data_IF_582353899032
#
_entry.id   IF_582353899032
#
_cell.length_a   1.000
_cell.length_b   1.000
_cell.length_c   1.000
_cell.angle_alpha   90.00
_cell.angle_beta   90.00
_cell.angle_gamma   90.00
#
_symmetry.space_group_name_H-M   'P 1'
#
loop_
_entity.id
_entity.type
_entity.pdbx_description
1 polymer ?
#
# COMPACT_ATOMS: atom_id res chain seq x y z
N UNK A 1 12.24 0.35 -17.98
CA UNK A 1 11.25 0.08 -17.03
C UNK A 1 11.56 -1.36 -16.19
N UNK A 2 10.76 -1.72 -15.27
CA UNK A 2 11.47 -2.29 -14.19
C UNK A 2 11.00 -3.71 -14.78
N UNK A 3 12.87 -4.66 -14.74
CA UNK A 3 12.25 -5.73 -15.08
C UNK A 3 11.75 -6.97 -14.63
N UNK A 4 12.27 -7.85 -14.49
CA UNK A 4 11.84 -9.17 -13.66
C UNK A 4 12.40 -9.13 -12.41
N UNK A 5 13.17 -8.87 -12.38
CA UNK A 5 14.05 -9.30 -10.95
C UNK A 5 14.35 -7.57 -9.89
N UNK A 6 12.83 -6.96 -10.59
CA UNK A 6 12.36 -5.72 -9.25
C UNK A 6 13.49 -4.89 -9.41
N UNK A 7 14.49 -4.15 -10.33
CA UNK A 7 15.31 -3.17 -11.14
C UNK A 7 14.94 -2.88 -12.22
N UNK A 8 15.33 -1.19 -12.53
CA UNK A 8 15.10 -0.31 -13.66
C UNK A 8 16.22 -0.64 -14.28
N UNK A 9 15.55 -1.40 -16.04
CA UNK A 9 16.53 -0.77 -16.89
C UNK A 9 15.96 0.88 -18.21
N UNK A 10 17.23 1.52 -17.49
CA UNK A 10 17.14 2.31 -17.90
C UNK A 10 18.20 2.48 -19.14
N UNK A 11 17.17 2.46 -20.49
CA UNK A 11 18.17 2.76 -22.47
C UNK A 11 18.43 3.99 -22.54
N UNK A 12 19.53 4.54 -22.52
CA UNK A 12 20.80 5.78 -22.80
C UNK A 12 20.37 5.91 -24.39
N UNK A 13 19.93 7.34 -24.87
CA UNK A 13 20.32 7.28 -26.50
C UNK A 13 21.55 7.04 -26.70
N UNK A 14 21.80 6.00 -27.50
CA UNK A 14 22.93 5.92 -28.46
C UNK A 14 23.07 5.38 -29.23
N UNK A 15 24.06 5.95 -30.63
CA UNK A 15 24.11 5.49 -31.44
C UNK A 15 24.07 3.85 -31.85
N UNK A 16 24.66 3.24 -31.02
CA UNK A 16 25.12 1.54 -31.79
C UNK A 16 24.25 1.00 -30.31
N UNK A 17 23.09 1.65 -29.73
CA UNK A 17 22.01 1.28 -28.76
C UNK A 17 20.46 0.82 -29.67
N UNK A 18 20.87 -0.38 -30.20
CA UNK A 18 19.33 -0.85 -31.02
C UNK A 18 18.48 -0.76 -29.96
N UNK A 19 18.20 -1.40 -28.84
CA UNK A 19 17.27 -1.46 -27.37
C UNK A 19 16.66 -0.13 -27.11
N UNK A 20 17.46 0.72 -27.56
CA UNK A 20 16.65 2.03 -27.40
C UNK A 20 15.67 2.40 -28.62
N UNK A 21 16.06 2.34 -29.75
CA UNK A 21 15.21 2.26 -30.65
C UNK A 21 14.52 1.98 -30.85
N UNK A 22 14.69 0.06 -31.04
CA UNK A 22 13.22 -0.77 -30.83
C UNK A 22 12.49 -0.17 -29.96
N UNK A 23 12.32 0.04 -28.60
CA UNK A 23 11.26 0.50 -27.80
C UNK A 23 11.31 2.06 -27.43
N UNK A 24 11.57 2.84 -28.42
CA UNK A 24 11.40 4.17 -28.65
C UNK A 24 10.15 4.18 -29.74
N UNK A 25 10.19 2.64 -30.76
CA UNK A 25 9.69 3.15 -32.17
C UNK A 25 7.75 2.47 -31.82
N UNK A 26 8.04 1.63 -30.88
CA UNK A 26 6.86 0.90 -30.35
C UNK A 26 5.71 1.46 -28.97
N UNK A 27 4.68 1.53 -29.10
CA UNK A 27 3.24 2.11 -27.88
C UNK A 27 3.77 1.40 -26.93
N UNK A 28 3.98 2.24 -25.69
CA UNK A 28 4.86 2.34 -24.40
C UNK A 28 3.73 1.43 -23.39
N UNK A 29 3.35 0.53 -23.70
CA UNK A 29 3.14 -0.40 -22.93
C UNK A 29 3.39 -0.79 -21.36
N UNK A 30 2.20 -0.29 -20.37
CA UNK A 30 2.97 -0.72 -18.57
C UNK A 30 2.29 -1.53 -18.19
N UNK A 31 2.32 -3.04 -17.83
CA UNK A 31 2.20 -3.51 -16.93
C UNK A 31 1.89 -3.41 -15.69
N UNK A 32 0.65 -3.33 -15.09
CA UNK A 32 1.25 -3.52 -13.73
C UNK A 32 1.49 -4.99 -12.81
N UNK A 33 2.43 -4.90 -12.26
CA UNK A 33 3.27 -6.31 -11.51
C UNK A 33 2.05 -6.22 -10.19
N UNK A 34 1.06 -6.82 -10.86
CA UNK A 34 0.27 -7.56 -9.44
C UNK A 34 1.36 -8.29 -8.94
N UNK A 35 2.13 -7.96 -7.81
CA UNK A 35 2.88 -8.81 -7.04
C UNK A 35 1.82 -9.51 -5.81
N UNK A 36 1.03 -9.45 -5.62
CA UNK A 36 -0.22 -10.06 -4.84
C UNK A 36 -1.38 -9.99 -5.65
N UNK A 37 -2.15 -11.82 -5.60
CA UNK A 37 -3.03 -11.23 -6.23
C UNK A 37 -4.22 -10.11 -5.25
N UNK A 38 -5.11 -9.67 -5.34
CA UNK A 38 -6.03 -9.06 -4.96
C UNK A 38 -6.98 -10.13 -4.98
N UNK A 39 -6.80 -11.13 -4.02
CA UNK A 39 -7.47 -11.88 -3.53
C UNK A 39 -9.03 -11.40 -3.34
N UNK A 40 -10.17 -11.48 -4.20
CA UNK A 40 -11.29 -10.91 -3.46
C UNK A 40 -11.69 -11.17 -2.31
N UNK A 41 -10.90 -10.86 -1.17
CA UNK A 41 -11.22 -11.13 0.14
C UNK A 41 -11.69 -10.07 0.18
N UNK A 42 -13.02 -10.90 1.17
CA UNK A 42 -14.32 -9.80 1.27
C UNK A 42 -13.56 -8.11 2.00
N UNK A 43 -14.51 -7.40 2.47
CA UNK A 43 -14.26 -6.18 2.42
C UNK A 43 -13.74 -6.18 4.22
N UNK A 44 -12.75 -6.07 4.66
CA UNK A 44 -11.88 -6.15 5.92
C UNK A 44 -13.18 -5.52 6.58
N UNK A 45 -13.29 -6.18 7.94
CA UNK A 45 -14.57 -5.46 9.06
C UNK A 45 -14.28 -4.59 9.42
N UNK A 46 -15.16 -3.36 9.62
CA UNK A 46 -14.40 -2.17 10.53
C UNK A 46 -13.74 -2.00 11.98
N UNK A 47 -14.29 -3.16 12.54
CA UNK A 47 -13.99 -3.69 14.24
C UNK A 47 -12.76 -4.66 13.56
N UNK A 48 -11.88 -5.03 14.33
CA UNK A 48 -10.60 -6.38 13.57
C UNK A 48 -10.18 -6.26 15.57
N UNK A 49 -10.25 -7.27 16.12
CA UNK A 49 -10.16 -7.55 17.54
C UNK A 49 -8.21 -8.14 17.11
N UNK A 50 -7.92 -7.62 18.07
CA UNK A 50 -6.30 -8.31 18.06
C UNK A 50 -5.93 -8.60 19.61
N UNK A 51 -5.24 -9.39 20.00
CA UNK A 51 -5.00 -9.60 21.58
C UNK A 51 -6.42 -9.14 22.07
N UNK A 52 -5.82 -8.30 22.98
CA UNK A 52 -6.49 -7.84 24.34
C UNK A 52 -6.88 -6.44 23.48
N UNK A 53 -7.27 -5.79 22.59
CA UNK A 53 -7.58 -4.66 21.61
C UNK A 53 -8.53 -4.74 20.98
N UNK A 54 -9.43 -3.54 20.46
CA UNK A 54 -10.19 -3.61 19.27
C UNK A 54 -10.02 -2.19 18.59
N UNK A 55 -9.46 -2.91 17.07
CA UNK A 55 -8.99 -1.87 16.36
C UNK A 55 -9.88 -1.37 15.59
N UNK A 56 -10.25 -0.18 15.48
CA UNK A 56 -11.37 0.76 14.82
C UNK A 56 -10.66 1.12 13.35
N UNK A 57 -11.36 0.34 12.17
CA UNK A 57 -10.63 0.57 11.31
C UNK A 57 -11.61 2.15 10.47
N UNK A 58 -11.07 3.06 10.02
CA UNK A 58 -11.82 4.44 9.78
C UNK A 58 -11.62 4.39 8.26
N UNK A 59 -12.12 3.74 7.41
CA UNK A 59 -11.70 3.99 5.72
C UNK A 59 -12.40 5.18 4.66
N UNK A 60 -11.84 6.31 5.47
CA UNK A 60 -12.31 7.63 4.96
C UNK A 60 -10.81 8.47 4.84
N UNK A 61 -10.67 8.82 3.54
CA UNK A 61 -9.38 9.57 3.59
C UNK A 61 -9.52 11.19 4.05
N UNK A 62 -8.92 11.02 5.36
CA UNK A 62 -8.35 12.14 6.32
C UNK A 62 -6.93 12.42 6.43
N UNK A 63 -7.04 13.79 6.41
CA UNK A 63 -5.63 14.32 6.94
C UNK A 63 -5.08 13.96 8.52
N UNK A 64 -4.22 13.71 8.88
CA UNK A 64 -3.80 13.11 10.10
C UNK A 64 -4.60 13.86 11.42
N UNK A 65 -4.86 15.43 11.46
CA UNK A 65 -5.34 16.15 12.55
C UNK A 65 -6.96 15.39 12.47
N UNK A 66 -7.52 15.53 10.96
CA UNK A 66 -9.16 15.01 11.47
C UNK A 66 -9.34 13.68 12.36
N UNK A 67 -8.61 12.64 11.21
CA UNK A 67 -8.62 11.31 12.02
C UNK A 67 -7.80 11.12 12.98
N UNK A 68 -7.04 11.93 14.53
CA UNK A 68 -7.10 12.19 15.39
C UNK A 68 -8.61 12.58 15.72
N UNK A 69 -8.82 13.84 15.39
CA UNK A 69 -10.35 13.97 15.88
C UNK A 69 -11.61 13.50 16.28
N UNK A 70 -11.60 12.71 14.82
CA UNK A 70 -12.84 11.28 14.51
C UNK A 70 -12.47 10.58 15.97
N UNK A 71 -11.45 10.01 15.65
CA UNK A 71 -11.02 9.37 16.87
C UNK A 71 -11.20 9.28 18.40
N UNK A 72 -10.98 10.79 18.52
CA UNK A 72 -11.36 11.45 19.54
C UNK A 72 -12.80 11.99 20.15
N UNK A 73 -13.59 11.88 18.77
CA UNK A 73 -15.05 12.13 19.14
C UNK A 73 -15.43 10.73 19.33
N UNK A 74 -15.15 9.72 19.05
CA UNK A 74 -15.51 8.13 19.44
C UNK A 74 -15.21 7.86 20.53
N UNK A 75 -14.35 8.55 21.32
CA UNK A 75 -13.72 8.44 22.63
C UNK A 75 -12.83 6.96 22.91
N UNK A 76 -11.99 7.48 21.46
CA UNK A 76 -10.81 6.52 20.98
C UNK A 76 -9.18 7.69 21.35
N UNK A 77 -8.42 6.88 20.99
CA UNK A 77 -7.18 7.69 19.96
C UNK A 77 -6.86 7.13 18.87
N UNK A 78 -5.68 7.47 17.92
CA UNK A 78 -4.99 7.05 17.05
C UNK A 78 -3.60 6.25 17.63
N UNK A 79 -4.27 4.92 17.21
CA UNK A 79 -3.38 3.63 17.49
C UNK A 79 -1.74 3.67 17.53
N UNK A 80 -1.63 3.01 19.02
CA UNK A 80 0.04 2.89 19.20
C UNK A 80 0.17 1.45 18.97
N UNK A 81 1.60 1.51 18.63
CA UNK A 81 2.50 0.09 18.52
C UNK A 81 3.25 -0.03 19.61
N UNK A 82 3.11 -1.51 20.19
CA UNK A 82 4.16 -1.43 21.62
C UNK A 82 4.48 -2.69 20.94
N UNK A 83 4.30 -3.81 20.21
CA UNK A 83 5.17 -4.87 19.96
C UNK A 83 4.98 -5.31 18.56
N UNK A 84 6.45 -6.08 17.69
CA UNK A 84 6.35 -6.24 16.50
C UNK A 84 5.73 -7.27 16.05
N UNK A 85 4.42 -8.02 16.80
CA UNK A 85 3.36 -9.01 16.37
C UNK A 85 1.74 -8.00 16.00
N UNK A 86 2.37 -6.75 16.64
CA UNK A 86 0.93 -5.82 16.45
C UNK A 86 1.62 -4.68 15.39
N UNK A 87 2.50 -4.63 14.89
CA UNK A 87 2.80 -3.65 13.65
C UNK A 87 2.68 -4.71 11.97
N UNK A 88 3.16 -5.94 12.48
CA UNK A 88 3.25 -7.32 11.75
C UNK A 88 1.21 -7.21 11.07
N UNK A 89 0.28 -7.02 12.30
CA UNK A 89 -1.16 -7.39 12.41
C UNK A 89 -1.35 -6.04 11.22
N UNK A 90 -0.86 -4.71 11.63
CA UNK A 90 -1.67 -3.40 11.34
C UNK A 90 -0.75 -3.22 9.84
N UNK A 91 0.27 -4.00 9.04
CA UNK A 91 0.76 -3.99 7.64
C UNK A 91 0.02 -5.14 6.99
N UNK A 92 -0.67 -5.92 7.34
CA UNK A 92 -1.53 -7.05 6.83
C UNK A 92 -2.80 -6.51 6.30
N UNK A 93 -3.10 -5.08 7.17
CA UNK A 93 -4.54 -4.34 6.90
C UNK A 93 -4.03 -3.28 6.09
N UNK A 94 -3.03 -2.34 6.26
CA UNK A 94 -2.31 -1.63 5.29
C UNK A 94 -2.80 -2.50 3.74
N UNK A 95 -1.98 -3.80 3.38
CA UNK A 95 -1.88 -4.43 2.67
C UNK A 95 -3.53 -4.72 1.99
N UNK A 96 -4.07 -5.17 2.60
CA UNK A 96 -5.58 -5.60 2.17
C UNK A 96 -6.00 -4.61 1.81
N UNK A 97 -6.30 -3.69 2.91
CA UNK A 97 -7.18 -2.41 2.48
C UNK A 97 -6.77 -1.78 0.98
N UNK A 98 -5.06 -1.54 1.16
CA UNK A 98 -5.09 -0.68 -0.02
C UNK A 98 -4.41 0.87 0.42
N UNK A 99 -4.68 1.35 1.72
CA UNK A 99 -4.39 2.46 2.31
C UNK A 99 -3.77 2.73 2.99
N UNK A 100 -2.43 3.57 3.40
CA UNK A 100 -1.81 4.04 4.64
C UNK A 100 -2.28 3.91 6.01
N UNK A 101 -2.34 3.58 6.72
CA UNK A 101 -2.94 3.98 8.33
C UNK A 101 -1.84 5.36 9.32
N UNK A 102 -3.15 6.06 9.72
CA UNK A 102 -2.98 7.22 10.92
C UNK A 102 -2.96 6.57 11.83
N UNK A 103 -1.66 6.43 12.55
CA UNK A 103 -1.07 5.85 14.01
C UNK A 103 -0.45 7.06 15.19
#
# INVERSE_FOLDING_TARGET
>A
GVNVDGFWDIYVHSRNNWLYWQFGFHSLLVCKLDLEPKISQPPLPTKLPYKNNVYWILRQQLNWYDAWKECKQKGSDLASIHSISEQVFLEDIVKRDGFPLWI
#
